data_IF_623833480636
#
_entry.id   IF_623833480636
#
_cell.length_a   1.000
_cell.length_b   1.000
_cell.length_c   1.000
_cell.angle_alpha   90.00
_cell.angle_beta   90.00
_cell.angle_gamma   90.00
#
_symmetry.space_group_name_H-M   'P 1'
#
loop_
_entity.id
_entity.type
_entity.pdbx_description
1 polymer ?
#
# COMPACT_ATOMS: atom_id res chain seq x y z
N UNK A 1 58.32 5.13 -14.60
CA UNK A 1 57.47 6.49 -14.71
C UNK A 1 56.03 6.00 -15.11
N UNK A 2 55.11 5.20 -14.87
CA UNK A 2 53.54 5.47 -15.76
C UNK A 2 52.83 4.82 -14.46
N UNK A 3 53.11 4.17 -13.73
CA UNK A 3 52.12 4.19 -12.46
C UNK A 3 51.79 5.48 -11.43
N UNK A 4 52.42 6.20 -11.13
CA UNK A 4 51.99 7.28 -10.77
C UNK A 4 50.95 7.86 -11.34
N UNK A 5 50.92 7.96 -12.30
CA UNK A 5 50.16 9.23 -13.50
C UNK A 5 48.64 8.51 -13.61
N UNK A 6 48.68 6.93 -13.06
CA UNK A 6 46.91 6.16 -13.14
C UNK A 6 45.73 6.64 -12.21
N UNK A 7 47.26 6.17 -10.47
CA UNK A 7 46.32 6.84 -9.86
C UNK A 7 46.02 8.37 -9.67
N UNK A 8 46.83 9.54 -10.06
CA UNK A 8 45.90 10.47 -10.09
C UNK A 8 44.96 10.97 -11.17
N UNK A 9 44.79 10.42 -11.97
CA UNK A 9 43.51 10.04 -12.95
C UNK A 9 41.94 9.69 -12.35
N UNK A 10 42.47 8.81 -11.20
CA UNK A 10 41.25 8.37 -10.67
C UNK A 10 41.08 9.27 -9.02
N UNK A 11 41.31 10.14 -9.04
CA UNK A 11 41.55 10.80 -7.92
C UNK A 11 40.50 11.78 -8.18
N UNK A 12 40.24 12.37 -9.54
CA UNK A 12 40.00 13.54 -10.13
C UNK A 12 38.62 13.22 -10.75
N UNK A 13 37.98 12.07 -10.84
CA UNK A 13 36.86 11.88 -11.44
C UNK A 13 35.64 10.87 -10.58
N UNK A 14 35.71 10.96 -9.18
CA UNK A 14 34.76 10.33 -8.45
C UNK A 14 33.89 11.16 -7.70
N UNK A 15 33.82 12.46 -8.00
CA UNK A 15 32.68 13.39 -7.76
C UNK A 15 31.29 13.03 -8.94
N UNK A 16 31.97 13.02 -9.89
CA UNK A 16 30.47 13.22 -10.59
C UNK A 16 29.65 11.73 -10.68
N UNK A 17 30.47 10.41 -10.86
CA UNK A 17 29.98 9.03 -10.20
C UNK A 17 28.89 8.87 -9.40
N UNK A 18 29.02 8.83 -8.80
CA UNK A 18 28.12 9.28 -7.04
C UNK A 18 27.38 10.09 -7.30
N UNK A 19 27.85 11.42 -8.23
CA UNK A 19 26.42 12.74 -8.21
C UNK A 19 25.15 12.04 -8.84
N UNK A 20 25.46 11.57 -9.87
CA UNK A 20 24.70 11.02 -10.98
C UNK A 20 24.15 9.78 -10.77
N UNK A 21 24.61 8.57 -9.62
CA UNK A 21 24.00 8.05 -9.32
C UNK A 21 22.85 7.90 -8.17
N UNK A 22 22.85 9.16 -7.32
CA UNK A 22 22.32 9.49 -6.28
C UNK A 22 21.28 10.63 -7.17
N UNK A 23 21.34 11.12 -8.15
CA UNK A 23 20.48 12.04 -8.93
C UNK A 23 19.16 11.04 -9.63
N UNK A 24 19.83 9.97 -10.03
CA UNK A 24 19.24 8.42 -10.85
C UNK A 24 17.96 7.94 -9.58
N UNK A 25 18.41 8.03 -8.75
CA UNK A 25 17.70 7.44 -7.57
C UNK A 25 16.16 7.90 -7.21
N UNK A 26 16.95 9.37 -6.88
CA UNK A 26 15.50 10.37 -6.29
C UNK A 26 14.50 10.92 -7.73
N UNK A 27 14.38 9.99 -9.09
CA UNK A 27 13.45 10.45 -10.18
C UNK A 27 12.64 9.03 -10.64
N UNK A 28 12.48 8.41 -9.29
CA UNK A 28 11.35 7.28 -9.65
C UNK A 28 10.68 7.88 -8.67
N UNK A 29 9.02 8.63 -9.28
CA UNK A 29 8.26 8.68 -8.65
C UNK A 29 7.52 7.35 -7.99
N UNK A 30 7.56 7.19 -6.63
CA UNK A 30 7.19 6.39 -5.85
C UNK A 30 5.51 6.67 -6.27
N UNK A 31 5.01 5.88 -7.34
CA UNK A 31 3.66 5.68 -7.89
C UNK A 31 2.65 4.77 -7.14
N UNK A 32 3.24 4.76 -5.50
CA UNK A 32 1.75 4.20 -5.03
C UNK A 32 0.88 4.80 -5.19
N UNK A 33 -0.22 5.07 -5.80
CA UNK A 33 -1.21 5.15 -5.94
C UNK A 33 -1.52 4.36 -4.51
N UNK A 34 -1.53 5.02 -3.03
CA UNK A 34 -2.07 4.13 -1.99
C UNK A 34 -4.03 3.99 -1.92
N UNK A 35 -4.23 3.16 -3.10
CA UNK A 35 -5.86 2.94 -2.88
C UNK A 35 -6.14 2.47 -1.62
N UNK A 36 -6.32 2.90 -1.08
CA UNK A 36 -6.80 2.10 0.49
C UNK A 36 -7.57 1.58 -0.32
N UNK A 37 -7.90 0.29 0.64
CA UNK A 37 -8.79 -0.90 0.25
C UNK A 37 -9.99 -0.53 1.06
N UNK A 38 -11.41 -0.40 0.96
CA UNK A 38 -12.74 0.30 1.79
C UNK A 38 -13.37 -0.86 1.91
N UNK A 39 -13.29 -1.79 3.19
CA UNK A 39 -13.81 -2.55 3.70
C UNK A 39 -15.41 -2.42 4.70
N UNK A 40 -16.31 -2.56 3.90
CA UNK A 40 -17.65 -1.85 4.99
C UNK A 40 -17.97 -2.95 5.18
N UNK A 41 -18.77 -2.85 6.38
CA UNK A 41 -19.30 -3.58 7.68
C UNK A 41 -20.41 -3.09 8.95
N UNK A 42 -20.97 -4.19 9.32
CA UNK A 42 -21.76 -3.23 10.42
C UNK A 42 -21.34 -3.80 11.52
N UNK A 43 -21.92 -3.74 12.99
CA UNK A 43 -21.50 -4.57 13.69
C UNK A 43 -21.78 -6.04 14.17
N UNK A 44 -22.12 -6.27 13.39
CA UNK A 44 -22.15 -8.04 13.39
C UNK A 44 -20.87 -8.71 13.72
N UNK A 45 -21.02 -9.51 15.30
CA UNK A 45 -19.96 -10.08 15.91
C UNK A 45 -18.82 -10.98 15.06
N UNK A 46 -19.84 -11.78 14.18
CA UNK A 46 -18.89 -12.66 13.00
C UNK A 46 -17.88 -11.84 12.11
N UNK A 47 -17.86 -10.81 11.77
CA UNK A 47 -16.75 -9.58 10.99
C UNK A 47 -15.28 -9.49 12.44
N UNK A 48 -15.37 -10.00 13.53
CA UNK A 48 -14.18 -9.77 14.54
C UNK A 48 -13.03 -10.19 14.23
N UNK A 49 -12.74 -11.04 13.12
CA UNK A 49 -11.62 -11.76 12.75
C UNK A 49 -10.74 -10.84 12.05
N UNK A 50 -11.40 -9.65 11.64
CA UNK A 50 -11.01 -8.82 10.53
C UNK A 50 -10.37 -7.15 10.84
N UNK A 51 -11.48 -7.22 12.30
CA UNK A 51 -10.63 -6.40 13.14
C UNK A 51 -9.61 -7.05 13.87
N UNK A 52 -9.25 -7.82 14.20
CA UNK A 52 -8.34 -8.52 14.99
C UNK A 52 -7.01 -8.80 14.03
N UNK A 53 -7.47 -8.90 12.58
CA UNK A 53 -5.94 -8.87 12.06
C UNK A 53 -5.78 -7.79 11.68
N UNK A 54 -6.49 -6.58 11.91
CA UNK A 54 -6.34 -4.98 11.36
C UNK A 54 -5.39 -4.85 12.56
N UNK A 55 -6.14 -4.96 14.12
CA UNK A 55 -5.74 -4.42 14.99
C UNK A 55 -3.68 -5.36 15.06
N UNK A 56 -3.53 -5.83 14.82
CA UNK A 56 -2.32 -7.34 14.46
C UNK A 56 -1.52 -6.66 13.75
N UNK A 57 -1.76 -5.82 13.00
CA UNK A 57 -1.08 -5.47 11.96
C UNK A 57 -1.59 -6.27 10.52
N UNK A 58 -1.59 -7.25 10.25
CA UNK A 58 -1.88 -8.44 9.29
C UNK A 58 -2.15 -7.80 8.11
N UNK A 59 -3.09 -6.61 7.61
CA UNK A 59 -3.06 -6.12 6.50
C UNK A 59 -1.86 -5.37 6.04
N UNK A 60 -1.15 -4.62 6.65
CA UNK A 60 0.00 -3.67 6.40
C UNK A 60 1.15 -4.85 6.42
N UNK A 61 1.41 -5.72 6.92
CA UNK A 61 2.31 -6.77 6.93
C UNK A 61 2.40 -7.33 5.64
N UNK A 62 1.15 -7.48 4.87
CA UNK A 62 0.42 -8.10 3.57
C UNK A 62 1.08 -6.91 2.47
N UNK A 63 0.94 -5.38 3.15
CA UNK A 63 1.21 -4.44 1.90
C UNK A 63 -0.37 -4.03 1.49
N UNK A 64 -1.23 -3.83 2.39
CA UNK A 64 -2.77 -3.51 2.07
C UNK A 64 -2.69 -2.18 3.02
N UNK A 65 -3.30 -1.68 3.00
CA UNK A 65 -3.52 -0.33 3.52
C UNK A 65 -5.07 -0.38 3.93
N UNK A 66 -5.85 -0.68 4.45
CA UNK A 66 -7.31 -0.86 4.98
C UNK A 66 -7.98 0.14 5.52
N UNK A 67 -9.23 0.72 5.08
CA UNK A 67 -9.95 1.18 5.55
C UNK A 67 -11.74 0.90 6.40
N UNK A 68 -11.98 0.64 6.90
CA UNK A 68 -13.44 0.20 7.41
C UNK A 68 -14.46 1.28 7.54
N UNK A 69 -15.33 1.05 6.82
CA UNK A 69 -16.27 2.08 6.99
C UNK A 69 -17.96 0.71 7.19
N UNK A 70 -18.17 2.05 8.26
CA UNK A 70 -19.53 1.55 8.71
C UNK A 70 -20.83 1.86 8.43
N UNK A 71 -21.72 0.32 8.33
CA UNK A 71 -22.88 0.81 7.78
C UNK A 71 -24.13 0.07 8.57
N UNK A 72 -25.43 0.64 8.48
CA UNK A 72 -26.62 0.16 9.71
C UNK A 72 -27.04 -0.71 9.33
N UNK A 73 -26.46 -2.08 8.64
CA UNK A 73 -26.83 -3.09 8.35
C UNK A 73 -26.04 -3.97 7.23
N UNK A 74 -25.89 -5.26 7.59
CA UNK A 74 -25.26 -5.88 6.20
C UNK A 74 -25.13 -5.47 4.87
N UNK A 75 -26.74 -5.61 4.81
CA UNK A 75 -27.26 -5.56 3.60
C UNK A 75 -26.86 -4.33 2.77
N UNK A 76 -26.88 -3.22 3.49
CA UNK A 76 -26.66 -1.81 3.36
C UNK A 76 -25.01 -1.57 2.33
N UNK A 77 -24.20 -2.39 2.67
CA UNK A 77 -22.98 -2.58 1.66
C UNK A 77 -22.95 -2.93 0.34
N UNK A 78 -24.21 -3.38 0.03
CA UNK A 78 -24.51 -4.44 -1.01
C UNK A 78 -24.62 -2.90 -2.22
N UNK A 79 -25.00 -2.19 -2.32
CA UNK A 79 -25.24 -0.96 -3.24
C UNK A 79 -23.78 0.16 -3.26
N UNK A 80 -23.10 0.35 -2.04
CA UNK A 80 -21.82 0.66 -2.10
C UNK A 80 -20.81 -0.23 -2.64
N UNK A 81 -20.72 -0.93 -2.60
CA UNK A 81 -19.72 -2.26 -3.92
C UNK A 81 -20.17 -2.65 -4.93
N UNK A 82 -21.87 -2.52 -5.58
CA UNK A 82 -22.08 -2.34 -6.94
C UNK A 82 -21.80 -0.63 -7.50
N UNK A 83 -21.66 0.17 -6.38
CA UNK A 83 -21.47 1.31 -7.23
C UNK A 83 -20.30 1.82 -7.33
N UNK A 84 -19.07 0.73 -6.49
CA UNK A 84 -17.55 1.38 -7.06
C UNK A 84 -16.79 1.95 -5.71
N UNK A 85 -17.70 1.89 -5.01
CA UNK A 85 -17.54 3.40 -3.66
C UNK A 85 -17.53 2.23 -2.11
N UNK A 86 -17.35 1.03 -2.64
CA UNK A 86 -16.88 0.08 -1.67
C UNK A 86 -15.81 -1.13 -2.42
N UNK A 87 -14.77 -1.68 -1.98
CA UNK A 87 -14.13 -2.70 -2.56
C UNK A 87 -14.46 -3.98 -1.71
N UNK A 88 -15.07 -4.26 -0.58
CA UNK A 88 -15.11 -5.20 0.01
C UNK A 88 -16.49 -5.35 0.56
N UNK A 89 -17.67 -6.03 0.56
CA UNK A 89 -18.47 -6.02 1.69
C UNK A 89 -18.35 -6.75 2.54
N UNK A 90 -18.40 -6.82 3.80
CA UNK A 90 -18.60 -7.73 5.30
C UNK A 90 -20.38 -8.01 4.98
N UNK A 91 -21.07 -9.02 4.52
CA UNK A 91 -22.48 -9.50 4.49
C UNK A 91 -22.80 -10.89 4.76
N UNK A 92 -23.82 -11.30 5.12
CA UNK A 92 -24.42 -12.67 5.31
C UNK A 92 -24.84 -13.49 4.10
N UNK A 93 -24.69 -14.31 3.35
CA UNK A 93 -25.53 -15.33 2.99
C UNK A 93 -26.91 -14.62 2.35
N UNK A 94 -27.91 -14.28 3.45
CA UNK A 94 -28.96 -14.12 3.97
C UNK A 94 -29.66 -13.08 2.80
N UNK A 95 -28.27 -11.90 2.50
CA UNK A 95 -28.60 -11.23 1.95
C UNK A 95 -28.19 -10.64 0.65
N UNK A 96 -27.84 -11.85 0.35
CA UNK A 96 -27.55 -12.30 -1.52
C UNK A 96 -28.91 -12.90 -1.90
N UNK A 97 -29.64 -13.26 -1.23
CA UNK A 97 -30.90 -14.24 -1.53
C UNK A 97 -31.85 -13.32 -2.57
#
# INVERSE_FOLDING_TARGET
MKITYIKSLLKKTQPSIIGCFLFFLSSFPLHSENNKLVVGHDLWIGYSGAFVADAKGYFEDAGLDVDFKQFPGPGDTLPALISGNLDIGLTTLHNLA
#
